data_IF_069097098198
#
_entry.id   IF_069097098198
#
_cell.length_a   1.000
_cell.length_b   1.000
_cell.length_c   1.000
_cell.angle_alpha   90.00
_cell.angle_beta   90.00
_cell.angle_gamma   90.00
#
_symmetry.space_group_name_H-M   'P 1'
#
loop_
_entity.id
_entity.type
_entity.pdbx_description
1 polymer ?
#
# COMPACT_ATOMS: atom_id res chain seq x y z
N UNK A 1 8.31 9.62 16.16
CA UNK A 1 8.87 9.14 14.81
C UNK A 1 8.28 9.72 14.09
N UNK A 2 9.05 10.87 12.82
CA UNK A 2 8.27 10.94 11.86
C UNK A 2 7.41 11.90 12.32
N UNK A 3 7.86 13.44 13.34
CA UNK A 3 7.11 14.22 13.03
C UNK A 3 6.29 15.32 12.00
N UNK A 4 7.65 15.28 11.08
CA UNK A 4 7.14 16.04 10.10
C UNK A 4 6.60 15.13 8.90
N UNK A 5 6.12 14.53 8.97
CA UNK A 5 4.77 13.95 8.28
C UNK A 5 3.47 13.93 8.38
N UNK A 6 2.71 13.59 7.64
CA UNK A 6 1.47 13.71 7.78
C UNK A 6 0.92 12.14 7.82
N UNK A 7 -0.03 12.47 9.05
CA UNK A 7 -0.30 11.21 9.25
C UNK A 7 -2.17 10.72 8.76
N UNK A 8 -1.98 9.62 7.86
CA UNK A 8 -3.93 9.69 6.83
C UNK A 8 -4.33 8.29 7.62
N UNK A 9 -5.68 7.90 8.06
CA UNK A 9 -6.06 6.52 8.55
C UNK A 9 -7.47 6.55 7.84
N UNK A 10 -6.87 5.43 7.07
CA UNK A 10 -8.59 5.23 6.58
C UNK A 10 -9.18 3.93 6.98
N UNK A 11 -10.48 4.26 7.74
CA UNK A 11 -11.63 3.34 8.31
C UNK A 11 -12.27 2.68 6.58
N UNK A 12 -13.38 1.98 6.59
CA UNK A 12 -14.14 1.55 5.35
C UNK A 12 -15.13 2.78 5.08
N UNK A 13 -15.14 3.88 5.63
CA UNK A 13 -16.41 5.06 5.15
C UNK A 13 -15.29 6.07 4.39
N UNK A 14 -13.88 6.35 4.83
CA UNK A 14 -12.80 6.83 4.04
C UNK A 14 -12.39 6.49 3.25
N UNK A 15 -12.61 5.25 2.88
CA UNK A 15 -11.47 4.49 2.20
C UNK A 15 -12.76 4.82 0.60
N UNK A 16 -13.95 4.34 1.06
CA UNK A 16 -15.27 4.77 -0.13
C UNK A 16 -15.41 6.08 -0.05
N UNK A 17 -15.37 6.90 0.44
CA UNK A 17 -15.51 8.23 0.27
C UNK A 17 -14.79 8.90 -0.51
N UNK A 18 -13.06 8.27 -0.22
CA UNK A 18 -11.84 8.59 -0.88
C UNK A 18 -12.20 8.21 -2.67
N UNK A 19 -12.46 6.56 -2.89
CA UNK A 19 -12.22 6.14 -4.30
C UNK A 19 -13.48 7.00 -5.16
N UNK A 20 -14.85 7.62 -4.12
CA UNK A 20 -15.85 8.37 -4.47
C UNK A 20 -15.50 9.32 -5.30
N UNK A 21 -14.80 10.31 -4.55
CA UNK A 21 -14.36 11.46 -4.87
C UNK A 21 -13.06 11.68 -5.37
N UNK A 22 -12.11 10.61 -6.17
CA UNK A 22 -10.62 10.88 -6.31
C UNK A 22 -11.04 10.09 -7.87
N UNK A 23 -11.55 8.81 -7.88
CA UNK A 23 -11.80 7.84 -9.08
C UNK A 23 -13.16 7.41 -8.88
N UNK A 24 -14.20 7.96 -9.53
CA UNK A 24 -15.92 7.82 -9.78
C UNK A 24 -15.38 6.45 -10.98
N UNK A 25 -14.53 6.79 -11.62
CA UNK A 25 -14.94 5.30 -13.03
C UNK A 25 -14.76 4.29 -12.32
N UNK A 26 -13.52 4.24 -11.30
CA UNK A 26 -13.18 2.88 -10.54
C UNK A 26 -13.85 2.53 -9.32
N UNK A 27 -15.13 3.34 -8.98
CA UNK A 27 -15.68 2.97 -7.71
C UNK A 27 -16.30 2.01 -8.26
N UNK A 28 -17.45 1.91 -9.44
CA UNK A 28 -17.67 0.20 -9.68
C UNK A 28 -17.10 -0.80 -9.31
N UNK A 29 -15.84 -1.02 -9.66
CA UNK A 29 -14.94 -2.00 -9.34
C UNK A 29 -14.78 -2.43 -7.96
N UNK A 30 -14.75 -1.02 -7.14
CA UNK A 30 -14.15 -1.04 -5.71
C UNK A 30 -15.15 -1.73 -4.98
N UNK A 31 -16.78 -1.45 -5.00
CA UNK A 31 -17.52 -1.63 -4.68
C UNK A 31 -18.47 -3.37 -5.12
N UNK A 32 -17.76 -3.84 -6.94
CA UNK A 32 -17.77 -5.29 -6.56
C UNK A 32 -17.05 -6.03 -5.48
N UNK A 33 -15.81 -5.47 -5.04
CA UNK A 33 -15.26 -6.92 -3.91
C UNK A 33 -16.16 -6.49 -2.56
N UNK A 34 -16.60 -7.77 -1.75
CA UNK A 34 -17.30 -7.97 -0.96
C UNK A 34 -17.31 -7.04 0.26
N UNK A 35 -18.75 -6.58 1.09
CA UNK A 35 -17.45 -5.01 1.89
C UNK A 35 -17.64 -5.74 2.97
N UNK A 36 -17.93 -6.99 3.10
CA UNK A 36 -17.39 -8.01 4.64
C UNK A 36 -15.93 -8.30 4.20
N UNK A 37 -15.00 -8.34 2.84
CA UNK A 37 -13.98 -8.44 2.77
C UNK A 37 -12.71 -7.56 2.88
N UNK A 38 -12.65 -6.62 4.45
CA UNK A 38 -12.04 -5.42 4.30
C UNK A 38 -10.72 -5.71 3.66
N UNK A 39 -9.62 -7.33 3.77
CA UNK A 39 -8.31 -6.89 3.52
C UNK A 39 -8.21 -6.68 1.97
N UNK A 40 -9.70 -7.51 1.15
CA UNK A 40 -9.42 -7.23 -0.35
C UNK A 40 -9.64 -5.68 -0.57
N UNK A 41 -10.46 -5.00 -0.29
CA UNK A 41 -10.43 -3.96 -0.10
C UNK A 41 -9.79 -3.05 0.06
N UNK A 42 -8.72 -2.91 1.14
CA UNK A 42 -7.58 -2.46 1.79
C UNK A 42 -6.20 -2.50 0.47
N UNK A 43 -6.34 -3.93 0.09
CA UNK A 43 -5.72 -4.15 -1.02
C UNK A 43 -5.47 -3.28 -2.60
N UNK A 44 -6.83 -2.94 -2.66
CA UNK A 44 -6.84 -2.29 -4.19
C UNK A 44 -7.09 -0.72 -3.74
N UNK A 45 -7.19 -0.40 -2.61
CA UNK A 45 -7.73 0.79 -2.10
C UNK A 45 -6.17 1.53 -1.58
N UNK A 46 -4.78 0.70 -1.24
CA UNK A 46 -3.43 0.99 -1.46
C UNK A 46 -2.61 1.59 -2.45
N UNK A 47 -3.25 1.14 -3.15
CA UNK A 47 -2.76 1.37 -5.12
C UNK A 47 -3.27 2.25 -5.21
N UNK A 48 -4.56 2.64 -5.08
CA UNK A 48 -5.40 3.58 -5.62
C UNK A 48 -4.82 5.12 -4.70
N UNK A 49 -4.59 5.10 -3.25
CA UNK A 49 -3.63 6.33 -2.61
C UNK A 49 -2.72 6.38 -2.79
N UNK A 50 -1.47 5.70 -3.40
CA UNK A 50 -0.05 5.51 -3.33
C UNK A 50 -0.08 6.58 -4.79
N UNK A 51 -0.58 5.64 -5.87
CA UNK A 51 -0.74 6.11 -7.18
C UNK A 51 -1.27 7.75 -7.09
N UNK A 52 -2.25 8.01 -6.57
CA UNK A 52 -2.21 9.28 -6.37
C UNK A 52 -1.51 10.61 -5.65
N UNK A 53 -1.36 10.22 -4.25
CA UNK A 53 -0.82 11.37 -3.77
C UNK A 53 0.60 10.58 -3.13
N UNK A 54 1.15 9.45 -3.43
CA UNK A 54 2.91 9.14 -3.51
C UNK A 54 2.98 8.66 -1.80
N UNK A 55 3.93 9.10 -1.47
CA UNK A 55 4.42 9.23 0.24
C UNK A 55 4.54 7.21 0.22
N UNK A 56 3.99 7.12 1.43
CA UNK A 56 4.27 5.52 2.58
C UNK A 56 2.68 5.59 2.81
N UNK A 57 2.44 4.14 2.30
CA UNK A 57 1.60 3.22 3.03
C UNK A 57 2.08 1.96 3.74
N UNK A 58 0.97 1.36 5.04
CA UNK A 58 1.59 0.60 5.95
C UNK A 58 0.13 -0.05 6.09
N UNK A 59 0.23 -1.50 5.86
CA UNK A 59 -1.23 -1.77 6.85
C UNK A 59 -1.16 -1.67 8.49
N UNK A 60 -2.13 -1.77 8.74
CA UNK A 60 -2.17 -1.04 10.26
C UNK A 60 -1.61 -1.94 11.74
N UNK A 61 -1.46 -3.03 11.22
CA UNK A 61 -0.55 -3.72 12.31
C UNK A 61 1.26 -3.26 11.83
N UNK A 62 1.52 -2.35 11.17
CA UNK A 62 2.36 -2.35 11.02
C UNK A 62 3.41 -0.88 11.90
N UNK A 63 4.28 -0.96 11.89
CA UNK A 63 5.75 0.25 12.49
C UNK A 63 6.59 -0.08 11.95
N UNK A 64 7.52 1.43 12.70
CA UNK A 64 8.43 1.39 12.10
C UNK A 64 9.44 0.98 13.00
N UNK A 65 10.85 0.77 13.02
CA UNK A 65 11.64 0.60 13.75
C UNK A 65 12.86 1.72 14.05
N UNK A 66 12.74 2.36 12.45
CA UNK A 66 13.66 3.39 12.50
C UNK A 66 12.65 4.83 11.84
N UNK A 67 12.94 6.04 11.97
CA UNK A 67 12.39 7.22 11.20
C UNK A 67 12.71 6.83 9.19
N UNK A 68 11.81 7.63 8.67
CA UNK A 68 11.66 7.36 7.17
C UNK A 68 12.87 8.11 6.68
N UNK A 69 13.30 9.17 7.25
CA UNK A 69 14.29 9.88 6.84
C UNK A 69 15.30 9.21 6.71
N UNK A 70 15.92 7.80 7.90
CA UNK A 70 16.69 7.19 7.28
C UNK A 70 16.13 6.18 6.60
N UNK A 71 15.57 6.02 6.31
CA UNK A 71 15.26 4.88 5.11
C UNK A 71 15.06 4.94 3.89
N UNK A 72 14.58 6.45 3.46
CA UNK A 72 14.05 7.01 2.10
C UNK A 72 15.45 8.10 1.80
N UNK A 73 15.76 8.00 0.44
CA UNK A 73 16.36 9.21 -0.03
C UNK A 73 15.73 9.74 -0.93
N UNK A 74 16.18 11.13 -1.18
CA UNK A 74 15.50 12.19 -1.80
C UNK A 74 15.43 11.63 -3.49
N UNK A 75 16.05 11.02 -3.63
CA UNK A 75 15.96 10.57 -5.28
C UNK A 75 15.48 9.13 -5.34
N UNK A 76 14.58 8.62 -4.20
CA UNK A 76 13.93 7.21 -4.05
C UNK A 76 13.18 7.63 -4.73
N UNK A 77 12.39 6.73 -5.94
CA UNK A 77 11.00 6.53 -6.98
C UNK A 77 9.77 5.68 -6.34
N UNK A 78 10.14 4.60 -6.17
CA UNK A 78 9.40 3.52 -5.83
C UNK A 78 10.21 2.14 -4.95
N UNK A 79 10.15 2.25 -3.74
CA UNK A 79 11.07 1.23 -2.76
C UNK A 79 9.92 -0.55 -2.60
N UNK A 80 10.30 -0.96 -2.77
CA UNK A 80 9.91 -2.23 -2.96
C UNK A 80 10.49 -3.09 -1.82
N UNK A 81 9.72 -4.36 -1.27
CA UNK A 81 10.93 -5.14 -0.31
C UNK A 81 10.22 -6.35 -0.79
N UNK A 82 10.94 -7.66 -0.84
CA UNK A 82 10.91 -8.79 -0.91
C UNK A 82 10.58 -9.79 0.46
N UNK A 83 9.99 -10.98 0.70
CA UNK A 83 10.49 -11.70 1.56
C UNK A 83 11.48 -11.96 2.08
N UNK A 84 12.32 -11.53 2.95
CA UNK A 84 13.46 -11.83 2.38
C UNK A 84 14.47 -12.81 3.90
N UNK A 85 13.61 -13.85 4.56
CA UNK A 85 13.45 -14.91 5.12
C UNK A 85 13.06 -15.98 5.31
N UNK A 86 13.96 -17.18 5.45
CA UNK A 86 13.94 -18.32 5.84
C UNK A 86 12.44 -18.50 7.33
N UNK A 87 12.36 -17.62 7.72
CA UNK A 87 10.85 -17.38 9.03
C UNK A 87 9.65 -17.06 7.90
N UNK A 88 9.77 -16.36 6.69
CA UNK A 88 8.44 -15.51 5.86
C UNK A 88 8.84 -16.70 4.87
N UNK A 89 8.85 -17.34 4.52
CA UNK A 89 8.85 -18.78 3.33
C UNK A 89 7.72 -18.58 3.12
N UNK A 90 7.12 -18.09 2.03
CA UNK A 90 5.97 -17.97 1.23
C UNK A 90 6.17 -19.59 0.12
N UNK A 91 5.72 -20.46 0.65
CA UNK A 91 5.54 -21.84 -0.60
C UNK A 91 3.84 -21.65 -1.20
N UNK A 92 4.22 -21.62 -2.61
CA UNK A 92 3.29 -22.26 -3.21
C UNK A 92 3.30 -23.50 -3.41
N UNK A 93 1.75 -24.63 -3.67
CA UNK A 93 2.89 -25.94 -3.18
C UNK A 93 3.85 -26.97 -2.97
N UNK A 94 4.76 -26.49 -1.84
CA UNK A 94 5.76 -26.84 -1.66
C UNK A 94 7.14 -25.87 -2.02
N UNK A 95 6.69 -24.90 -2.63
CA UNK A 95 7.70 -24.74 -3.66
C UNK A 95 8.30 -23.08 -3.13
N UNK A 96 9.35 -22.69 -2.90
CA UNK A 96 9.95 -21.14 -2.99
C UNK A 96 9.32 -20.51 -3.39
N UNK A 97 8.37 -19.20 -3.37
CA UNK A 97 8.03 -18.22 -4.39
C UNK A 97 8.86 -17.03 -3.83
N UNK A 98 9.34 -16.51 -4.99
CA UNK A 98 10.35 -14.90 -4.93
C UNK A 98 9.10 -14.08 -4.88
N UNK A 99 8.63 -13.20 -4.36
CA UNK A 99 7.30 -12.10 -4.19
C UNK A 99 7.90 -11.11 -2.89
N UNK A 100 7.59 -9.76 -4.20
CA UNK A 100 7.71 -8.72 -3.33
C UNK A 100 6.09 -8.72 -2.49
N UNK A 101 6.42 -8.37 -1.41
CA UNK A 101 5.51 -8.02 -0.16
C UNK A 101 4.67 -6.69 -0.88
N UNK A 102 3.49 -6.65 -0.34
CA UNK A 102 2.68 -5.90 -0.57
C UNK A 102 1.96 -5.03 0.79
N UNK A 103 2.32 -5.35 1.82
CA UNK A 103 1.41 -4.95 3.02
C UNK A 103 2.44 -3.28 3.48
N UNK A 104 3.42 -2.94 2.76
CA UNK A 104 3.68 -1.53 2.27
C UNK A 104 3.91 -1.09 0.89
N UNK A 105 4.16 0.02 0.74
CA UNK A 105 3.99 0.72 -0.74
C UNK A 105 5.09 1.65 -0.62
N UNK A 106 6.21 2.41 -1.08
CA UNK A 106 6.38 3.66 -0.87
C UNK A 106 7.05 4.39 -2.23
N UNK A 107 6.03 5.07 -2.68
CA UNK A 107 6.24 5.82 -4.31
C UNK A 107 6.04 7.47 -4.47
N UNK A 108 6.84 7.85 -5.33
CA UNK A 108 6.09 8.89 -5.61
C UNK A 108 4.93 9.02 -6.29
N UNK A 109 4.39 10.03 -6.39
CA UNK A 109 2.68 10.43 -7.23
C UNK A 109 2.75 9.79 -8.59
N UNK A 110 2.08 9.14 -9.07
CA UNK A 110 2.00 8.98 -10.51
C UNK A 110 3.11 7.73 -10.71
N UNK A 111 4.17 7.00 -9.88
CA UNK A 111 4.62 6.24 -10.46
C UNK A 111 4.12 5.51 -11.70
N UNK A 112 5.10 4.88 -12.70
CA UNK A 112 4.95 3.93 -13.85
C UNK A 112 4.20 3.30 -13.52
N UNK A 113 5.15 2.47 -12.61
CA UNK A 113 4.77 0.72 -12.12
C UNK A 113 3.02 0.61 -11.55
N UNK A 114 2.60 1.79 -10.65
CA UNK A 114 1.42 1.90 -10.46
C UNK A 114 0.01 2.17 -11.57
N UNK A 115 0.74 2.80 -12.70
CA UNK A 115 0.10 2.86 -14.01
C UNK A 115 -0.93 1.57 -14.73
N UNK A 116 -2.14 1.84 -14.04
CA UNK A 116 -3.23 0.71 -15.01
C UNK A 116 -3.24 0.82 -16.39
#
# INVERSE_FOLDING_TARGET
>A
MNPDWEYRIYDDDKMQTYVSNHYPGILKYYNKINPKYGAARADFFRYLVIYREGGVYLDIKSSLSKPLSEIISPDDKYILARWSDSRCKHTYEGTFVDEFQQWHLIATAGHPFLKA
#
